data_IF_536067087010
#
_entry.id   IF_536067087010
#
_cell.length_a   1.000
_cell.length_b   1.000
_cell.length_c   1.000
_cell.angle_alpha   90.00
_cell.angle_beta   90.00
_cell.angle_gamma   90.00
#
_symmetry.space_group_name_H-M   'P 1'
#
loop_
_entity.id
_entity.type
_entity.pdbx_description
1 polymer ?
#
# COMPACT_ATOMS: atom_id res chain seq x y z
N UNK A 1 13.19 1.34 -2.33
CA UNK A 1 12.90 1.46 -0.82
C UNK A 1 11.40 1.60 -0.69
N UNK A 2 11.33 2.65 -2.24
CA UNK A 2 9.54 2.69 -1.91
C UNK A 2 8.79 2.22 -2.33
N UNK A 3 8.73 1.05 -2.23
CA UNK A 3 7.52 -0.35 -2.20
C UNK A 3 7.29 -1.11 -1.63
N UNK A 4 8.81 -1.35 -0.35
CA UNK A 4 8.80 -2.63 0.14
C UNK A 4 8.05 -2.05 1.61
N UNK A 5 7.94 -1.26 2.19
CA UNK A 5 7.40 -0.77 3.10
C UNK A 5 5.82 -1.01 3.07
N UNK A 6 5.12 -0.69 1.98
CA UNK A 6 3.96 -1.04 1.86
C UNK A 6 3.64 -2.32 1.39
N UNK A 7 3.95 -2.78 0.38
CA UNK A 7 4.16 -4.39 0.13
C UNK A 7 4.18 -5.17 1.40
N UNK A 8 5.08 -4.82 2.40
CA UNK A 8 5.62 -5.44 3.55
C UNK A 8 4.10 -5.52 4.47
N UNK A 9 4.10 -4.09 4.76
CA UNK A 9 2.73 -4.05 5.69
C UNK A 9 1.46 -4.42 5.11
N UNK A 10 1.04 -4.47 4.01
CA UNK A 10 0.02 -4.99 3.34
C UNK A 10 -0.32 -6.37 3.34
N UNK A 11 0.73 -6.95 2.97
CA UNK A 11 1.33 -8.61 2.94
C UNK A 11 1.18 -9.23 4.50
N UNK A 12 1.67 -8.31 5.67
CA UNK A 12 1.44 -8.75 6.80
C UNK A 12 -0.09 -8.63 7.85
N UNK A 13 -0.62 -7.42 7.72
CA UNK A 13 -2.04 -7.63 7.74
C UNK A 13 -2.64 -8.40 7.01
N UNK A 14 -3.04 -8.49 5.98
CA UNK A 14 -3.94 -9.43 5.19
C UNK A 14 -3.50 -10.68 5.57
N UNK A 15 -2.29 -10.90 6.21
CA UNK A 15 -1.67 -12.51 6.04
C UNK A 15 -1.57 -13.23 4.86
N UNK A 16 -1.36 -12.64 4.06
CA UNK A 16 -1.20 -13.05 3.11
C UNK A 16 0.10 -14.18 3.14
N UNK A 17 -0.43 -15.53 2.45
CA UNK A 17 -0.07 -16.72 2.49
C UNK A 17 1.22 -16.86 1.62
N UNK A 18 1.57 -15.73 0.55
CA UNK A 18 2.78 -15.70 -0.58
C UNK A 18 2.29 -14.06 -0.96
N UNK A 19 3.63 -13.25 -1.54
CA UNK A 19 3.88 -12.37 -2.35
C UNK A 19 3.80 -12.87 -3.76
N UNK A 20 2.81 -11.87 -4.59
CA UNK A 20 2.13 -12.04 -5.72
C UNK A 20 2.68 -11.19 -6.47
N UNK A 21 2.75 -11.49 -8.02
CA UNK A 21 3.31 -10.35 -8.87
C UNK A 21 2.61 -9.22 -9.07
N UNK A 22 0.99 -9.65 -8.73
CA UNK A 22 -0.11 -8.77 -8.60
C UNK A 22 0.04 -7.37 -7.33
N UNK A 23 0.50 -7.86 -6.69
CA UNK A 23 0.50 -7.12 -5.57
C UNK A 23 2.32 -5.88 -5.51
N UNK A 24 3.31 -6.79 -6.51
CA UNK A 24 3.96 -6.18 -6.69
C UNK A 24 4.14 -5.07 -7.59
N UNK A 25 3.36 -5.20 -8.37
CA UNK A 25 2.44 -4.16 -9.66
C UNK A 25 1.78 -3.23 -9.09
N UNK A 26 0.87 -4.16 -7.97
CA UNK A 26 -0.12 -2.72 -6.97
C UNK A 26 0.54 -1.97 -6.17
N UNK A 27 1.64 -1.86 -5.96
CA UNK A 27 3.03 -1.43 -5.15
C UNK A 27 3.55 -0.04 -5.85
N UNK A 28 3.83 -0.81 -7.32
CA UNK A 28 4.43 -0.21 -8.56
C UNK A 28 3.49 1.12 -8.92
N UNK A 29 2.54 0.72 -9.42
CA UNK A 29 0.77 1.77 -10.12
C UNK A 29 0.30 2.64 -8.21
N UNK A 30 0.87 2.30 -7.06
CA UNK A 30 0.06 2.49 -5.81
C UNK A 30 1.43 4.03 -6.01
N UNK A 31 2.92 3.32 -6.29
CA UNK A 31 3.67 4.82 -5.99
C UNK A 31 3.88 5.83 -6.81
N UNK A 32 3.49 5.26 -8.22
CA UNK A 32 3.35 5.98 -9.66
C UNK A 32 2.02 7.21 -9.87
N UNK A 33 1.10 6.78 -8.98
CA UNK A 33 -0.30 7.47 -8.62
C UNK A 33 0.11 8.46 -7.26
N UNK A 34 1.03 8.00 -6.61
CA UNK A 34 0.98 9.14 -5.63
C UNK A 34 1.96 10.86 -5.63
N UNK A 35 2.57 10.73 -6.65
CA UNK A 35 3.16 11.94 -7.26
C UNK A 35 2.10 13.38 -7.33
N UNK A 36 2.17 14.20 -6.24
CA UNK A 36 1.88 15.37 -6.30
C UNK A 36 1.79 16.50 -7.04
N UNK A 37 0.49 16.99 -7.90
CA UNK A 37 0.93 18.23 -8.64
C UNK A 37 1.89 18.57 -8.90
N UNK A 38 2.37 19.66 -7.75
CA UNK A 38 3.56 20.07 -7.94
C UNK A 38 5.16 19.06 -8.32
N UNK A 39 5.01 17.98 -7.66
CA UNK A 39 6.10 17.06 -7.86
C UNK A 39 5.95 16.37 -9.77
N UNK A 40 5.02 16.17 -10.48
CA UNK A 40 4.73 16.06 -11.28
C UNK A 40 5.46 17.24 -12.37
N UNK A 41 4.95 18.88 -12.33
CA UNK A 41 5.04 20.27 -12.42
C UNK A 41 7.07 19.89 -12.55
N UNK A 42 7.60 19.41 -11.65
CA UNK A 42 9.06 19.48 -11.75
C UNK A 42 9.76 18.45 -12.48
N UNK A 43 8.87 17.56 -13.08
CA UNK A 43 9.17 16.15 -13.86
C UNK A 43 9.94 14.96 -12.80
N UNK A 44 9.58 14.85 -11.91
CA UNK A 44 9.93 14.08 -10.95
C UNK A 44 9.34 12.73 -11.16
N UNK A 45 10.13 11.96 -11.10
CA UNK A 45 9.61 10.67 -11.49
C UNK A 45 9.34 9.77 -10.24
N UNK A 46 10.07 9.86 -8.84
CA UNK A 46 9.05 9.85 -7.47
C UNK A 46 8.68 11.06 -6.69
N UNK A 47 7.97 10.32 -5.66
CA UNK A 47 7.52 11.64 -4.63
C UNK A 47 8.83 11.67 -3.85
N UNK A 48 8.28 12.83 -3.28
CA UNK A 48 9.45 13.39 -2.52
C UNK A 48 9.90 12.22 -1.09
N UNK A 49 10.94 12.07 -0.59
CA UNK A 49 10.88 10.53 0.26
C UNK A 49 10.42 11.05 1.35
N UNK A 50 10.08 12.10 2.64
CA UNK A 50 9.31 12.87 3.28
C UNK A 50 7.65 12.37 3.42
N UNK A 51 7.11 12.00 2.38
CA UNK A 51 5.63 11.78 2.40
C UNK A 51 5.66 10.11 2.45
N UNK A 52 7.17 9.39 1.94
CA UNK A 52 7.33 7.97 2.18
C UNK A 52 6.07 6.97 3.00
N UNK A 53 6.00 8.02 4.22
CA UNK A 53 5.24 6.90 5.71
C UNK A 53 3.77 7.17 4.84
N UNK A 54 3.30 8.39 4.49
CA UNK A 54 1.76 8.25 4.09
C UNK A 54 1.84 7.57 3.05
N UNK A 55 2.65 7.49 1.57
CA UNK A 55 2.56 6.95 0.63
C UNK A 55 2.83 5.44 0.98
N UNK A 56 3.20 4.87 1.76
CA UNK A 56 3.33 3.43 2.23
C UNK A 56 1.81 2.80 2.84
N UNK A 57 1.45 3.80 3.69
CA UNK A 57 -0.37 3.45 4.04
C UNK A 57 -0.98 3.03 3.20
N UNK A 58 -1.27 4.14 2.04
CA UNK A 58 -2.15 3.94 0.74
C UNK A 58 -1.51 2.76 -0.41
N UNK A 59 -0.12 2.64 -0.55
CA UNK A 59 0.39 1.65 -1.20
C UNK A 59 -0.01 0.00 -0.34
N UNK A 60 0.23 0.21 0.78
CA UNK A 60 -0.70 -1.37 1.83
C UNK A 60 -1.88 -1.55 1.52
N UNK A 61 -2.68 -0.73 1.33
CA UNK A 61 -4.03 -0.82 1.34
C UNK A 61 -4.56 -1.36 -0.55
N UNK A 62 -3.37 -0.58 -1.31
CA UNK A 62 -3.48 -1.52 -2.74
C UNK A 62 -3.17 -2.66 -2.62
N UNK A 63 -1.99 -3.35 -2.32
CA UNK A 63 -1.28 -4.80 -1.59
C UNK A 63 -2.30 -5.76 -1.13
N UNK A 64 -3.15 -5.45 -0.01
CA UNK A 64 -4.15 -5.79 0.26
C UNK A 64 -5.15 -5.99 -0.17
N UNK A 65 -5.62 -5.25 -1.57
CA UNK A 65 -6.75 -5.35 -2.58
C UNK A 65 -6.29 -6.28 -3.22
N UNK A 66 -4.95 -6.20 -3.47
CA UNK A 66 -4.23 -6.99 -5.22
C UNK A 66 -4.20 -8.87 -4.01
N UNK A 67 -4.17 -9.02 -3.10
CA UNK A 67 -3.81 -10.26 -2.15
C UNK A 67 -5.27 -10.79 -1.89
N UNK A 68 -6.54 -9.85 -1.86
CA UNK A 68 -7.77 -10.05 -1.43
C UNK A 68 -8.65 -10.96 -3.20
N UNK A 69 -7.97 -9.87 -4.29
CA UNK A 69 -8.25 -10.13 -5.57
C UNK A 69 -7.27 -11.57 -6.05
N UNK A 70 -6.55 -11.98 -5.44
CA UNK A 70 -5.30 -13.21 -6.09
C UNK A 70 -5.90 -14.33 -5.30
N UNK A 71 -6.75 -14.29 -4.17
CA UNK A 71 -7.23 -15.38 -3.25
C UNK A 71 -6.33 -15.86 -2.28
N UNK A 72 -5.09 -14.90 -1.79
CA UNK A 72 -4.01 -15.33 -1.22
C UNK A 72 -3.84 -14.47 0.64
N UNK A 73 -5.00 -13.91 0.76
CA UNK A 73 -5.32 -13.19 1.84
C UNK A 73 -6.13 -13.96 2.49
N UNK A 74 -5.82 -13.99 3.94
CA UNK A 74 -6.65 -14.89 4.74
C UNK A 74 -7.36 -14.13 6.50
N UNK A 75 -6.98 -13.04 5.96
CA UNK A 75 -8.04 -12.08 6.82
C UNK A 75 -9.37 -11.54 6.67
N UNK A 76 -10.24 -12.26 6.81
CA UNK A 76 -12.07 -11.88 6.81
C UNK A 76 -12.26 -10.82 7.50
N UNK A 77 -11.80 -10.02 8.26
CA UNK A 77 -12.32 -8.47 8.95
C UNK A 77 -11.72 -7.76 7.70
N UNK A 78 -10.97 -7.78 7.01
CA UNK A 78 -10.04 -6.71 5.96
C UNK A 78 -10.87 -6.53 5.00
N UNK A 79 -11.60 -8.00 4.59
CA UNK A 79 -12.23 -8.14 3.05
C UNK A 79 -13.77 -6.88 3.49
N UNK A 80 -14.64 -6.77 4.79
CA UNK A 80 -15.28 -6.25 5.11
C UNK A 80 -15.31 -4.88 5.10
N UNK A 81 -13.87 -4.33 5.08
CA UNK A 81 -13.86 -2.90 4.99
C UNK A 81 -14.16 -2.15 3.77
N UNK A 82 -14.42 -0.87 3.64
CA UNK A 82 -14.41 0.12 2.23
C UNK A 82 -12.23 0.30 2.51
N UNK A 83 -12.06 1.04 1.56
CA UNK A 83 -10.91 1.61 1.31
C UNK A 83 -10.58 2.75 2.58
N UNK A 84 -11.81 3.18 2.55
CA UNK A 84 -11.53 4.59 3.76
C UNK A 84 -11.04 4.14 4.89
N UNK A 85 -11.99 2.90 5.90
CA UNK A 85 -11.85 2.24 6.72
C UNK A 85 -10.64 1.28 6.78
N UNK A 86 -10.16 0.71 5.83
CA UNK A 86 -9.06 0.08 5.34
C UNK A 86 -7.53 0.30 5.21
N UNK A 87 -7.85 2.37 4.94
CA UNK A 87 -6.48 3.01 4.82
C UNK A 87 -6.80 3.51 6.47
N UNK A 88 -7.43 3.87 7.23
CA UNK A 88 -7.29 3.98 8.37
C UNK A 88 -6.67 3.05 10.08
N UNK A 89 -7.14 1.67 9.34
CA UNK A 89 -7.24 0.67 10.36
C UNK A 89 -5.81 0.22 9.90
N UNK A 90 -4.62 0.35 8.60
CA UNK A 90 -3.34 0.52 7.89
C UNK A 90 -2.55 1.48 8.48
N UNK A 91 -3.44 2.69 8.65
CA UNK A 91 -2.32 3.76 9.62
C UNK A 91 -2.15 3.24 11.30
N UNK A 92 -3.62 3.12 11.43
CA UNK A 92 -3.56 2.64 13.30
C UNK A 92 -2.31 1.24 13.43
N UNK A 93 -1.86 0.79 12.87
CA UNK A 93 -1.17 -0.39 12.56
C UNK A 93 0.47 -0.21 12.57
N UNK A 94 0.77 0.66 11.88
CA UNK A 94 2.11 1.61 11.40
C UNK A 94 2.81 2.27 13.29
N UNK A 95 4.01 1.85 13.38
CA UNK A 95 4.83 1.81 14.46
C UNK A 95 4.86 3.90 14.72
N UNK A 96 4.89 4.05 15.61
CA UNK A 96 5.18 5.77 16.20
C UNK A 96 6.20 5.59 17.26
N UNK A 97 6.99 6.17 16.86
CA UNK A 97 8.01 6.36 18.02
C UNK A 97 7.25 7.64 19.21
#
# INVERSE_FOLDING_TARGET
MYIFPGLGLGAILCRAKNVTDSMVQASALGLAGSLSWDERALELVYPRIERIREISAHIAVKVIRAAQKAGVDNSTDLKRMDDTLLLEFVKGKMWNP
#
